data_IF_547814769228
#
_entry.id   IF_547814769228
#
_cell.length_a   1.000
_cell.length_b   1.000
_cell.length_c   1.000
_cell.angle_alpha   90.00
_cell.angle_beta   90.00
_cell.angle_gamma   90.00
#
_symmetry.space_group_name_H-M   'P 1'
#
loop_
_entity.id
_entity.type
_entity.pdbx_description
1 polymer ?
#
# COMPACT_ATOMS: atom_id res chain seq x y z
N UNK A 1 -2.65 12.51 8.91
CA UNK A 1 -2.11 13.16 8.23
C UNK A 1 -2.56 13.21 6.71
N UNK A 2 -2.93 13.44 5.94
CA UNK A 2 -2.93 13.14 4.46
C UNK A 2 -2.14 13.28 3.74
N UNK A 3 -1.20 12.39 2.73
CA UNK A 3 0.17 13.31 1.97
C UNK A 3 -0.40 12.49 0.52
N UNK A 4 -1.36 11.76 0.14
CA UNK A 4 -1.26 11.26 -1.24
C UNK A 4 -2.73 12.05 -1.66
N UNK A 5 -2.36 12.42 -2.94
CA UNK A 5 -3.08 13.53 -4.07
C UNK A 5 -4.08 12.91 -4.53
N UNK A 6 -3.95 11.24 -5.08
CA UNK A 6 -4.89 9.93 -5.22
C UNK A 6 -5.06 8.59 -4.29
N UNK A 7 -6.28 7.96 -4.90
CA UNK A 7 -6.09 6.75 -3.97
C UNK A 7 -5.06 5.53 -4.99
N UNK A 8 -4.81 6.42 -6.02
CA UNK A 8 -3.36 5.10 -6.81
C UNK A 8 -2.33 5.47 -5.80
N UNK A 9 -1.94 6.92 -5.83
CA UNK A 9 -0.78 7.16 -4.82
C UNK A 9 -0.52 6.64 -3.68
N UNK A 10 -2.03 5.88 -3.09
CA UNK A 10 -2.12 5.93 -1.73
C UNK A 10 -1.34 4.28 -1.81
N UNK A 11 -1.99 3.49 -2.73
CA UNK A 11 -2.30 2.40 -3.63
C UNK A 11 -0.33 2.14 -3.20
N UNK A 12 0.12 2.99 -4.28
CA UNK A 12 1.60 2.98 -4.34
C UNK A 12 2.47 2.65 -3.22
N UNK A 13 1.55 3.63 -2.44
CA UNK A 13 2.71 3.94 -1.02
C UNK A 13 2.63 2.63 0.03
N UNK A 14 1.25 2.29 -0.16
CA UNK A 14 1.12 0.77 0.54
C UNK A 14 1.50 -0.36 0.16
N UNK A 15 1.63 -0.28 -1.24
CA UNK A 15 3.10 -1.53 -1.81
C UNK A 15 4.26 -1.20 -1.10
N UNK A 16 4.81 0.08 -1.35
CA UNK A 16 6.16 -0.09 -1.06
C UNK A 16 6.67 0.00 0.47
N UNK A 17 5.28 0.46 1.54
CA UNK A 17 5.03 0.09 2.55
C UNK A 17 5.50 -1.28 3.12
N UNK A 18 4.85 -2.51 2.36
CA UNK A 18 5.07 -3.76 2.49
C UNK A 18 6.26 -4.77 2.15
N UNK A 19 6.75 -4.27 1.35
CA UNK A 19 7.71 -4.61 0.91
C UNK A 19 8.91 -4.02 1.44
N UNK A 20 8.52 -3.18 2.31
CA UNK A 20 9.57 -2.90 3.00
C UNK A 20 9.22 -3.01 4.90
N UNK A 21 8.46 -4.16 4.96
CA UNK A 21 8.08 -4.41 6.30
C UNK A 21 8.75 -4.85 7.70
N UNK A 22 9.86 -6.02 7.06
CA UNK A 22 10.95 -6.94 7.25
C UNK A 22 12.20 -6.10 7.50
N UNK A 23 12.45 -4.99 6.58
CA UNK A 23 13.35 -3.77 6.29
C UNK A 23 14.11 -4.40 5.44
N UNK A 24 13.73 -5.11 4.81
CA UNK A 24 14.79 -5.16 3.38
C UNK A 24 13.64 -5.08 2.39
N UNK A 25 14.51 -5.10 1.12
CA UNK A 25 13.54 -4.71 -0.20
C UNK A 25 13.93 -5.32 -1.24
N UNK A 26 13.04 -6.20 -1.51
CA UNK A 26 13.79 -7.98 -2.39
C UNK A 26 13.08 -7.24 -4.10
N UNK A 27 14.22 -7.54 -5.03
CA UNK A 27 13.86 -7.07 -6.51
C UNK A 27 12.79 -8.15 -7.26
N UNK A 28 12.21 -9.25 -5.99
CA UNK A 28 11.09 -9.97 -6.74
C UNK A 28 9.62 -8.99 -6.16
N UNK A 29 9.74 -8.36 -5.13
CA UNK A 29 8.70 -7.60 -4.86
C UNK A 29 8.85 -6.26 -5.34
N UNK A 30 9.83 -5.79 -5.59
CA UNK A 30 10.04 -4.35 -6.78
C UNK A 30 9.31 -4.40 -8.49
N UNK A 31 9.97 -5.85 -8.77
CA UNK A 31 9.12 -6.36 -9.82
C UNK A 31 7.76 -6.72 -9.42
N UNK A 32 6.90 -7.40 -9.15
CA UNK A 32 6.10 -7.38 -8.25
C UNK A 32 5.14 -5.92 -8.28
N UNK A 33 5.60 -5.11 -7.58
CA UNK A 33 5.06 -3.49 -7.84
C UNK A 33 4.82 -2.66 -8.66
N UNK A 34 6.57 -3.35 -9.48
CA UNK A 34 6.25 -2.59 -11.12
C UNK A 34 5.12 -2.91 -12.43
N UNK A 35 5.18 -4.71 -12.32
CA UNK A 35 3.97 -5.07 -12.87
C UNK A 35 2.23 -4.38 -12.60
N UNK A 36 2.01 -3.86 -11.26
CA UNK A 36 0.91 -3.43 -11.03
C UNK A 36 0.68 -1.70 -11.04
N UNK A 37 1.61 -1.25 -11.19
CA UNK A 37 1.85 0.47 -11.79
C UNK A 37 1.62 0.68 -13.07
N UNK A 38 1.03 0.55 -14.25
CA UNK A 38 0.57 0.13 -15.23
C UNK A 38 -0.76 0.25 -15.05
N UNK A 39 -1.36 -0.42 -14.05
CA UNK A 39 -2.63 -0.84 -14.03
C UNK A 39 -3.43 0.17 -12.46
N UNK A 40 -2.32 0.70 -11.90
CA UNK A 40 -2.59 2.01 -10.98
C UNK A 40 -2.68 3.25 -11.70
N UNK A 41 -1.83 3.51 -12.98
CA UNK A 41 -1.83 4.69 -13.55
C UNK A 41 -1.78 4.04 -15.59
N UNK A 42 -2.98 4.19 -15.42
CA UNK A 42 -2.70 3.43 -17.17
C UNK A 42 -2.50 4.34 -18.35
N UNK A 43 -2.37 5.92 -17.66
CA UNK A 43 -2.64 6.86 -18.83
C UNK A 43 -0.77 7.50 -18.90
N UNK A 44 0.26 6.76 -17.67
CA UNK A 44 1.41 7.48 -17.39
C UNK A 44 2.46 6.53 -18.03
N UNK A 45 3.24 6.78 -18.83
CA UNK A 45 4.38 6.20 -19.41
C UNK A 45 5.85 5.72 -19.08
N UNK A 46 5.61 6.40 -17.57
CA UNK A 46 6.99 5.89 -16.50
C UNK A 46 6.32 4.96 -15.44
N UNK A 47 6.39 3.99 -14.91
CA UNK A 47 6.38 3.10 -14.37
C UNK A 47 7.49 3.18 -12.80
N UNK A 48 8.35 3.12 -13.47
CA UNK A 48 9.66 3.04 -13.13
C UNK A 48 10.14 4.54 -12.37
N UNK A 49 9.89 5.44 -12.96
CA UNK A 49 10.28 6.71 -12.62
C UNK A 49 8.92 7.03 -11.21
N UNK A 50 7.69 6.63 -11.52
CA UNK A 50 6.32 6.69 -10.32
C UNK A 50 7.41 5.91 -9.37
N UNK A 51 7.58 4.93 -9.44
CA UNK A 51 7.88 3.72 -7.91
C UNK A 51 8.90 4.42 -7.62
N UNK A 52 10.13 5.24 -8.17
CA UNK A 52 11.34 5.94 -7.18
C UNK A 52 10.82 7.17 -6.90
N UNK A 53 9.66 7.69 -7.46
CA UNK A 53 9.04 9.11 -6.79
C UNK A 53 8.84 8.41 -5.34
N UNK A 54 7.88 7.70 -5.49
CA UNK A 54 6.56 7.40 -4.33
C UNK A 54 7.60 6.84 -3.48
N UNK A 55 9.03 6.04 -3.63
CA UNK A 55 10.09 5.44 -2.67
C UNK A 55 10.23 6.45 -1.71
N UNK A 56 11.02 7.68 -2.58
CA UNK A 56 11.57 8.63 -2.21
C UNK A 56 10.94 9.75 -1.07
N UNK A 57 9.58 9.72 -1.25
CA UNK A 57 8.22 10.67 -0.49
C UNK A 57 8.50 9.11 0.90
N UNK A 58 7.99 8.25 0.40
CA UNK A 58 8.20 7.10 1.64
C UNK A 58 8.97 7.46 2.48
N UNK A 59 10.34 6.97 2.22
CA UNK A 59 11.88 7.34 3.06
C UNK A 59 11.78 8.36 3.84
N UNK A 60 10.46 9.54 3.37
CA UNK A 60 10.67 10.98 4.06
C UNK A 60 9.75 10.75 5.58
N UNK A 61 8.86 9.63 5.29
CA UNK A 61 7.95 9.29 6.46
C UNK A 61 8.69 8.68 7.82
N UNK A 62 8.51 9.17 8.94
CA UNK A 62 8.71 8.95 10.01
C UNK A 62 7.63 7.14 10.28
N UNK A 63 8.22 6.16 10.36
CA UNK A 63 8.08 5.12 11.05
C UNK A 63 6.55 5.00 12.02
N UNK A 64 6.71 5.66 12.75
CA UNK A 64 5.73 5.96 14.13
C UNK A 64 4.43 6.74 13.40
N UNK A 65 4.34 7.16 12.16
CA UNK A 65 3.33 8.28 11.44
C UNK A 65 2.68 7.17 10.89
N UNK A 66 3.06 6.05 9.78
CA UNK A 66 3.19 5.49 8.81
C UNK A 66 1.14 5.22 9.00
N UNK A 67 1.07 4.28 10.59
CA UNK A 67 -0.13 3.82 10.50
C UNK A 67 -1.45 4.72 11.13
N UNK A 68 -0.86 6.18 11.21
CA UNK A 68 -2.11 7.09 11.16
C UNK A 68 -1.96 7.71 9.71
N UNK A 69 -0.92 7.74 9.02
CA UNK A 69 -1.33 8.09 7.39
C UNK A 69 -2.01 6.96 6.58
N UNK A 70 -1.99 6.34 6.81
CA UNK A 70 -2.87 4.89 6.54
C UNK A 70 -4.13 5.13 6.90
N UNK A 71 -4.52 4.90 8.03
CA UNK A 71 -5.72 5.13 8.67
C UNK A 71 -6.65 6.59 8.42
N UNK A 72 -5.65 7.92 8.19
CA UNK A 72 -6.63 9.09 7.87
C UNK A 72 -6.54 8.99 6.09
N UNK A 73 -5.83 8.42 5.65
CA UNK A 73 -5.80 8.29 3.88
C UNK A 73 -7.11 7.26 3.58
N UNK A 74 -7.00 6.30 4.58
CA UNK A 74 -8.53 5.71 4.08
C UNK A 74 -9.83 6.24 4.49
N UNK A 75 -9.76 7.01 5.00
CA UNK A 75 -11.11 7.96 5.20
C UNK A 75 -10.91 9.00 4.88
N UNK A 76 -9.58 9.72 4.26
CA UNK A 76 -9.76 10.92 3.16
C UNK A 76 -10.57 10.49 1.85
N UNK A 77 -10.62 9.04 1.51
CA UNK A 77 -11.37 8.37 0.04
C UNK A 77 -12.51 7.93 0.75
N UNK A 78 -13.49 8.37 1.06
CA UNK A 78 -14.97 7.67 1.56
C UNK A 78 -15.34 7.16 0.26
N UNK A 79 -15.56 7.55 -0.72
CA UNK A 79 -16.00 7.02 -1.91
C UNK A 79 -15.59 5.68 -2.46
N UNK A 80 -14.36 5.20 -1.67
CA UNK A 80 -13.64 3.53 -2.15
C UNK A 80 -14.71 2.75 -1.35
N UNK A 81 -14.89 1.77 -2.24
CA UNK A 81 -15.60 0.77 -1.58
C UNK A 81 -15.23 -0.45 -1.18
N UNK A 82 -15.57 -1.03 -0.02
CA UNK A 82 -14.76 -2.04 0.88
C UNK A 82 -14.28 -2.81 -0.39
N UNK A 83 -15.15 -3.43 -1.20
CA UNK A 83 -14.63 -4.18 -2.76
C UNK A 83 -12.88 -3.56 -2.94
N UNK A 84 -12.68 -2.36 -3.76
CA UNK A 84 -11.44 -1.65 -4.04
C UNK A 84 -10.12 -1.74 -2.88
N UNK A 85 -10.86 -1.56 -1.44
CA UNK A 85 -10.39 -1.96 -0.89
C UNK A 85 -9.77 -3.16 -0.37
N UNK A 86 -10.12 -4.14 -0.29
CA UNK A 86 -10.43 -5.66 -0.75
C UNK A 86 -9.27 -5.72 -1.66
N UNK A 87 -9.30 -5.23 -2.51
CA UNK A 87 -8.63 -5.86 -3.77
C UNK A 87 -7.03 -5.13 -3.43
N UNK A 88 -7.25 -4.05 -2.49
CA UNK A 88 -5.57 -3.49 -2.57
C UNK A 88 -5.05 -4.50 -1.10
N UNK A 89 -5.78 -4.81 -0.34
CA UNK A 89 -5.35 -6.46 0.86
C UNK A 89 -4.68 -7.31 -0.33
N UNK A 90 -5.38 -7.75 -1.15
CA UNK A 90 -4.94 -9.04 -1.76
C UNK A 90 -4.09 -8.88 -2.82
N UNK A 91 -3.73 -7.50 -3.46
CA UNK A 91 -2.44 -7.27 -4.41
C UNK A 91 -1.26 -7.15 -3.30
N UNK A 92 -1.59 -6.94 -1.83
CA UNK A 92 -0.32 -6.54 -1.35
C UNK A 92 0.46 -7.83 -0.47
N UNK A 93 -0.64 -8.86 -0.44
CA UNK A 93 -0.92 -10.41 -0.13
C UNK A 93 0.22 -10.91 -1.27
N UNK A 94 -0.07 -10.75 -2.54
CA UNK A 94 0.78 -10.62 -3.66
C UNK A 94 2.03 -11.08 -3.95
N UNK A 95 2.27 -9.36 -3.56
CA UNK A 95 3.78 -8.76 -3.26
C UNK A 95 4.81 -9.17 -2.62
N UNK A 96 4.12 -9.74 -1.32
CA UNK A 96 5.21 -9.97 0.23
C UNK A 96 5.05 -11.57 -0.44
N UNK A 97 4.14 -12.29 -1.07
CA UNK A 97 4.45 -13.82 -1.32
C UNK A 97 5.19 -13.78 -2.85
N UNK A 98 5.58 -13.12 -3.44
CA UNK A 98 6.21 -12.92 -4.82
C UNK A 98 7.59 -13.90 -4.55
N UNK A 99 8.62 -13.71 -3.64
CA UNK A 99 9.68 -14.34 -3.69
C UNK A 99 9.79 -15.93 -3.12
N UNK A 100 8.17 -16.29 -2.45
CA UNK A 100 8.05 -17.69 -1.98
C UNK A 100 8.57 -17.50 -0.67
N UNK A 101 8.70 -16.38 0.23
CA UNK A 101 8.76 -16.42 1.75
C UNK A 101 8.17 -15.31 2.23
N UNK A 102 7.54 -15.61 3.71
CA UNK A 102 6.80 -14.63 4.39
C UNK A 102 7.62 -14.38 5.42
N UNK A 103 7.94 -13.48 6.05
CA UNK A 103 8.60 -13.17 7.12
C UNK A 103 7.53 -12.31 8.16
N UNK A 104 7.52 -12.56 9.72
CA UNK A 104 6.49 -12.22 10.78
C UNK A 104 6.15 -11.35 10.24
N UNK A 105 7.41 -10.05 10.27
CA UNK A 105 6.89 -8.80 9.98
C UNK A 105 6.10 -8.34 8.88
N UNK A 106 5.92 -9.42 7.61
CA UNK A 106 5.30 -9.16 6.11
C UNK A 106 3.27 -9.65 6.51
N UNK A 107 3.71 -10.54 7.51
CA UNK A 107 2.43 -11.32 8.01
C UNK A 107 1.67 -10.09 8.92
N UNK A 108 2.28 -9.84 10.03
CA UNK A 108 2.00 -8.49 11.37
C UNK A 108 1.18 -7.00 10.12
N UNK A 109 2.06 -6.44 9.55
CA UNK A 109 1.71 -5.78 8.30
C UNK A 109 0.57 -5.97 7.59
N UNK A 110 0.11 -6.83 7.04
CA UNK A 110 -0.76 -7.55 6.08
C UNK A 110 -1.95 -7.59 6.98
N UNK A 111 -1.41 -7.95 8.57
CA UNK A 111 -2.67 -7.86 9.85
C UNK A 111 -3.46 -6.77 9.87
N UNK A 112 -2.52 -5.65 10.34
CA UNK A 112 -2.68 -4.61 10.54
C UNK A 112 -3.43 -3.57 9.27
N UNK A 113 -2.81 -3.97 8.50
CA UNK A 113 -3.97 -3.23 7.18
C UNK A 113 -5.30 -3.79 6.95
N UNK A 114 -5.60 -5.22 7.46
CA UNK A 114 -7.05 -5.58 7.71
C UNK A 114 -7.17 -5.27 8.35
N UNK A 115 -7.29 -4.88 9.48
CA UNK A 115 -7.46 -4.24 10.56
C UNK A 115 -8.53 -2.49 10.16
N UNK A 116 -7.16 -2.04 9.95
CA UNK A 116 -7.55 -0.39 9.32
C UNK A 116 -8.94 -1.16 8.28
N UNK A 117 -8.57 -1.32 6.84
CA UNK A 117 -9.82 -1.49 6.16
C UNK A 117 -11.05 -2.26 7.03
N UNK A 118 -11.17 -3.11 7.49
CA UNK A 118 -12.38 -3.92 8.55
C UNK A 118 -12.40 -2.77 9.67
N UNK A 119 -12.05 -2.03 10.30
CA UNK A 119 -12.55 -1.14 11.08
C UNK A 119 -13.35 0.22 10.34
N UNK A 120 -12.74 0.56 9.32
CA UNK A 120 -13.32 1.55 7.81
C UNK A 120 -14.97 1.14 7.49
N UNK A 121 -14.54 -0.26 7.60
CA UNK A 121 -15.95 -0.50 6.56
C UNK A 121 -17.02 -0.14 8.30
N UNK A 122 -17.16 -0.21 9.20
CA UNK A 122 -17.87 -0.26 10.23
C UNK A 122 -18.33 0.43 10.70
N UNK A 123 -17.23 1.68 10.32
CA UNK A 123 -18.08 3.67 10.66
C UNK A 123 -19.14 3.39 9.48
N UNK A 124 -19.51 3.17 8.05
CA UNK A 124 -20.34 3.20 7.28
C UNK A 124 -21.28 2.39 7.45
N UNK A 125 -22.07 1.68 9.00
CA UNK A 125 -23.22 1.01 8.98
C UNK A 125 -23.72 1.68 9.98
N UNK A 126 -23.42 2.82 10.32
CA UNK A 126 -24.29 4.03 11.31
C UNK A 126 -24.84 5.10 10.55
#
# INVERSE_FOLDING_TARGET
MVIHNSFADFVLFLYIHMAHADGEYHPSEEEAILNKVPKLYPTEGDPVGKLKAAFASYKGVKHDDIKGIIHDTFHHFPHIKFSQKYKVYTDMFDIVHADGKVHEAEERALAELKEIIDAGSEVNKG
#
